data_IF_622238180085
#
_entry.id   IF_622238180085
#
_cell.length_a   1.000
_cell.length_b   1.000
_cell.length_c   1.000
_cell.angle_alpha   90.00
_cell.angle_beta   90.00
_cell.angle_gamma   90.00
#
_symmetry.space_group_name_H-M   'P 1'
#
loop_
_entity.id
_entity.type
_entity.pdbx_description
1 polymer ?
#
# COMPACT_ATOMS: atom_id res chain seq x y z
N UNK A 1 -29.46 46.63 -29.21
CA UNK A 1 -29.75 45.93 -27.96
C UNK A 1 -28.54 44.53 -28.03
N UNK A 2 -27.20 44.92 -27.63
CA UNK A 2 -26.37 43.45 -28.20
C UNK A 2 -26.33 42.98 -26.43
N UNK A 3 -26.82 42.19 -26.19
CA UNK A 3 -26.53 41.29 -25.08
C UNK A 3 -25.31 40.27 -25.03
N UNK A 4 -24.67 41.35 -24.50
CA UNK A 4 -22.97 40.65 -23.88
C UNK A 4 -23.10 39.25 -22.80
N UNK A 5 -23.83 38.29 -22.81
CA UNK A 5 -23.25 37.16 -21.79
C UNK A 5 -22.11 36.60 -21.93
N UNK A 6 -21.49 37.15 -20.68
CA UNK A 6 -20.29 36.70 -20.26
C UNK A 6 -20.45 36.37 -18.64
N UNK A 7 -21.71 36.16 -17.94
CA UNK A 7 -21.17 35.18 -16.82
C UNK A 7 -20.31 34.12 -16.54
N UNK A 8 -19.19 34.94 -16.78
CA UNK A 8 -17.97 34.00 -16.42
C UNK A 8 -18.05 33.64 -14.63
N UNK A 9 -18.89 33.21 -14.10
CA UNK A 9 -19.03 33.17 -12.49
C UNK A 9 -16.80 31.90 -12.00
N UNK A 10 -16.23 33.52 -11.35
CA UNK A 10 -15.32 33.59 -10.87
C UNK A 10 -15.43 32.18 -10.03
N UNK A 11 -14.55 31.03 -10.86
CA UNK A 11 -14.46 29.66 -10.18
C UNK A 11 -13.08 29.94 -8.43
N UNK A 12 -13.93 30.00 -7.77
CA UNK A 12 -12.52 30.22 -6.80
C UNK A 12 -11.34 29.40 -6.60
N UNK A 13 -10.98 30.01 -6.31
CA UNK A 13 -9.35 28.69 -6.12
C UNK A 13 -9.24 27.61 -5.20
N UNK A 14 -8.77 26.74 -5.73
CA UNK A 14 -9.31 25.42 -4.95
C UNK A 14 -8.62 25.59 -3.32
N UNK A 15 -8.07 26.51 -3.14
CA UNK A 15 -7.44 26.61 -1.75
C UNK A 15 -8.10 27.03 -0.81
N UNK A 16 -8.69 28.52 -1.30
CA UNK A 16 -9.46 29.44 -1.14
C UNK A 16 -11.01 28.23 -0.43
N UNK A 17 -11.20 27.40 -1.14
CA UNK A 17 -12.44 26.73 -1.06
C UNK A 17 -11.64 25.23 0.47
N UNK A 18 -10.52 25.05 0.27
CA UNK A 18 -10.17 23.94 1.59
C UNK A 18 -9.94 25.04 2.88
N UNK A 19 -9.95 26.30 2.54
CA UNK A 19 -9.53 27.65 3.58
C UNK A 19 -11.10 27.72 4.43
N UNK A 20 -12.16 27.58 3.84
CA UNK A 20 -13.03 28.11 4.21
C UNK A 20 -14.10 26.51 4.72
N UNK A 21 -13.46 25.71 4.00
CA UNK A 21 -14.15 24.43 4.71
C UNK A 21 -13.48 23.73 5.88
N UNK A 22 -11.96 24.35 6.02
CA UNK A 22 -11.56 24.12 7.47
C UNK A 22 -11.73 25.25 8.27
N UNK A 23 -12.77 26.45 8.15
CA UNK A 23 -12.89 27.13 8.89
C UNK A 23 -13.94 26.42 9.40
N UNK A 24 -14.79 26.08 8.98
CA UNK A 24 -16.68 25.46 9.38
C UNK A 24 -16.49 24.43 10.18
N UNK A 25 -15.07 24.10 10.20
CA UNK A 25 -14.35 23.14 10.94
C UNK A 25 -13.51 22.98 12.39
N UNK A 26 -14.56 24.03 13.29
CA UNK A 26 -13.96 24.41 14.50
C UNK A 26 -13.48 23.61 15.21
N UNK A 27 -12.99 22.29 15.33
CA UNK A 27 -12.74 21.31 16.07
C UNK A 27 -10.79 21.48 15.69
N UNK A 28 -9.84 21.91 15.10
CA UNK A 28 -8.50 21.43 14.73
C UNK A 28 -7.39 22.42 15.94
N UNK A 29 -6.37 22.00 16.09
CA UNK A 29 -5.46 22.62 16.82
C UNK A 29 -5.05 23.89 16.03
N UNK A 30 -4.70 24.72 17.16
CA UNK A 30 -3.74 25.91 17.20
C UNK A 30 -2.47 25.71 16.75
N UNK A 31 -1.67 26.16 15.74
CA UNK A 31 -0.38 26.23 15.43
C UNK A 31 0.34 27.51 16.27
N UNK A 32 1.26 27.05 16.96
CA UNK A 32 1.54 28.37 17.69
C UNK A 32 3.22 27.94 17.10
N UNK A 33 3.85 29.71 16.47
CA UNK A 33 5.42 29.79 16.06
C UNK A 33 5.26 30.69 17.05
N UNK A 34 6.84 30.48 17.93
CA UNK A 34 7.47 30.75 18.94
C UNK A 34 8.82 31.76 18.97
N UNK A 35 8.74 33.37 18.38
CA UNK A 35 9.99 33.96 17.57
C UNK A 35 10.38 33.16 16.52
N UNK A 36 9.70 33.04 15.25
CA UNK A 36 10.02 32.83 14.43
C UNK A 36 10.95 33.89 13.89
N UNK A 37 12.30 33.50 12.82
CA UNK A 37 13.43 34.38 12.68
C UNK A 37 12.75 34.36 10.60
N UNK A 38 12.60 33.69 10.16
CA UNK A 38 12.35 33.37 8.52
C UNK A 38 11.00 33.19 8.14
N UNK A 39 10.74 34.59 7.32
CA UNK A 39 9.58 34.78 7.09
C UNK A 39 9.04 33.26 6.00
N UNK A 40 9.87 33.17 5.11
CA UNK A 40 10.06 31.70 4.59
C UNK A 40 9.20 30.17 4.90
N UNK A 41 9.46 29.92 6.55
CA UNK A 41 9.24 29.15 7.00
C UNK A 41 7.72 29.54 7.61
N UNK A 42 7.54 30.77 7.66
CA UNK A 42 6.54 31.17 8.56
C UNK A 42 5.43 30.91 7.43
N UNK A 43 5.41 30.95 5.96
CA UNK A 43 5.00 29.93 4.82
C UNK A 43 5.04 28.69 4.78
N UNK A 44 6.21 28.09 4.83
CA UNK A 44 6.00 26.48 4.58
C UNK A 44 5.10 26.26 5.55
N UNK A 45 5.22 26.73 6.85
CA UNK A 45 4.31 26.19 8.19
C UNK A 45 2.86 26.43 7.80
N UNK A 46 2.22 27.89 6.88
CA UNK A 46 1.24 27.81 6.58
C UNK A 46 0.24 26.76 6.07
N UNK A 47 1.77 26.43 4.20
CA UNK A 47 1.54 25.45 3.40
C UNK A 47 1.00 24.45 4.32
N UNK A 48 1.74 23.84 5.44
CA UNK A 48 1.55 22.37 5.87
C UNK A 48 0.66 22.68 6.75
N UNK A 49 -0.22 23.21 7.48
CA UNK A 49 -1.27 23.63 8.10
C UNK A 49 -2.53 23.54 7.25
N UNK A 50 -2.47 24.14 5.93
CA UNK A 50 -3.47 24.18 5.28
C UNK A 50 -4.11 22.50 4.34
N UNK A 51 -2.52 21.93 4.27
CA UNK A 51 -2.66 20.84 3.96
C UNK A 51 -3.13 19.24 4.24
N UNK A 52 -3.66 19.62 5.93
CA UNK A 52 -4.30 19.21 7.02
C UNK A 52 -5.24 19.94 7.78
N UNK A 53 -5.78 20.62 6.89
CA UNK A 53 -6.80 21.24 7.55
C UNK A 53 -6.99 22.05 8.83
N UNK A 54 -5.32 23.00 8.95
CA UNK A 54 -5.42 23.93 10.23
C UNK A 54 -5.43 24.66 9.87
N UNK A 55 -5.84 25.88 10.64
CA UNK A 55 -6.42 27.04 9.80
C UNK A 55 -6.18 28.27 11.26
N UNK A 56 -5.49 28.10 12.47
CA UNK A 56 -5.56 29.19 13.34
C UNK A 56 -4.04 28.63 13.61
N UNK A 57 -3.31 29.93 12.83
CA UNK A 57 -1.99 30.34 13.20
C UNK A 57 -1.74 31.27 13.96
N UNK A 58 -1.18 31.35 15.10
CA UNK A 58 -0.80 32.19 16.60
C UNK A 58 1.07 31.86 15.80
N UNK A 59 1.43 33.57 15.92
CA UNK A 59 3.16 33.98 15.90
C UNK A 59 2.81 34.54 17.40
N UNK A 60 4.02 34.06 17.92
CA UNK A 60 4.30 35.18 18.98
C UNK A 60 5.72 35.62 18.87
N UNK A 61 6.23 37.34 19.11
CA UNK A 61 7.66 37.93 19.22
C UNK A 61 7.98 37.17 17.97
N UNK A 62 7.49 37.63 16.63
CA UNK A 62 8.19 37.76 15.55
C UNK A 62 9.42 38.56 15.25
N UNK A 63 10.52 37.93 14.55
CA UNK A 63 11.88 38.37 14.00
C UNK A 63 11.59 38.40 12.54
N UNK A 64 10.31 38.45 11.91
CA UNK A 64 10.51 38.86 10.66
C UNK A 64 8.78 39.06 10.35
N UNK A 65 8.44 39.44 9.07
CA UNK A 65 7.04 40.00 8.91
C UNK A 65 6.57 38.44 7.82
N UNK A 66 5.21 37.50 8.64
CA UNK A 66 5.02 36.66 7.82
C UNK A 66 3.84 37.02 6.62
N UNK A 67 3.91 38.24 6.19
CA UNK A 67 3.01 38.66 5.29
C UNK A 67 4.26 39.26 3.66
N UNK A 68 5.59 38.92 3.61
CA UNK A 68 6.14 39.54 2.99
C UNK A 68 5.81 38.09 1.67
N UNK A 69 6.67 38.86 0.34
CA UNK A 69 6.30 37.78 -0.85
C UNK A 69 7.15 36.30 -0.85
N UNK A 70 8.11 36.64 0.05
CA UNK A 70 8.59 34.95 0.31
C UNK A 70 8.04 34.07 0.97
N UNK A 71 6.98 34.47 2.37
CA UNK A 71 5.94 34.05 2.84
C UNK A 71 5.44 33.55 2.34
N UNK A 72 4.55 34.21 1.31
CA UNK A 72 3.43 34.03 0.65
C UNK A 72 3.88 32.82 -0.55
N UNK A 73 4.94 32.99 -1.28
CA UNK A 73 5.26 31.87 -2.36
C UNK A 73 5.88 31.10 -1.42
N UNK A 74 6.30 30.37 -0.66
CA UNK A 74 6.49 29.75 0.27
C UNK A 74 5.25 28.98 0.75
N UNK A 75 4.10 29.69 1.51
CA UNK A 75 3.12 29.55 1.76
C UNK A 75 1.79 28.75 0.31
N UNK A 76 2.55 29.08 -0.73
CA UNK A 76 1.72 28.09 -1.84
C UNK A 76 0.66 28.22 -1.92
N UNK A 77 -0.57 29.83 -2.11
CA UNK A 77 -1.72 29.60 -2.12
C UNK A 77 -2.43 29.53 -0.75
N UNK A 78 -1.75 28.62 0.35
CA UNK A 78 -2.13 28.72 1.96
C UNK A 78 -1.98 30.53 2.67
N UNK A 79 -2.32 30.93 1.59
CA UNK A 79 -2.08 33.14 1.56
C UNK A 79 -3.36 33.18 2.81
N UNK A 80 -4.62 32.36 2.98
CA UNK A 80 -5.45 32.88 3.71
C UNK A 80 -5.08 32.32 5.46
N UNK A 81 -4.24 31.57 5.50
CA UNK A 81 -3.71 31.09 6.78
C UNK A 81 -2.88 32.42 7.35
N UNK A 82 -1.85 32.81 6.53
CA UNK A 82 -0.79 33.73 6.39
C UNK A 82 -1.74 35.27 6.67
N UNK A 83 -2.47 35.14 6.81
CA UNK A 83 -3.90 36.91 6.60
C UNK A 83 -4.55 36.43 8.00
N UNK A 84 -4.93 34.95 8.35
CA UNK A 84 -5.84 34.94 9.52
C UNK A 84 -4.44 34.58 10.67
N UNK A 85 -3.48 34.99 10.56
CA UNK A 85 -2.32 34.86 11.74
C UNK A 85 -2.76 36.00 12.78
N UNK A 86 -2.65 35.45 14.25
CA UNK A 86 -2.89 36.04 14.96
C UNK A 86 -1.63 36.04 15.70
N UNK A 87 -0.86 37.58 15.88
CA UNK A 87 0.13 37.77 16.35
C UNK A 87 0.10 38.23 17.53
N UNK A 88 0.95 37.61 18.44
CA UNK A 88 0.74 37.91 20.28
C UNK A 88 2.13 38.71 20.44
N UNK A 89 2.31 39.06 21.48
CA UNK A 89 2.87 39.74 22.48
C UNK A 89 4.13 38.81 23.23
N UNK A 90 2.84 38.10 24.11
CA UNK A 90 3.48 36.91 25.21
C UNK A 90 2.63 35.09 24.88
N UNK A 91 3.64 34.12 25.82
CA UNK A 91 3.52 33.22 25.24
C UNK A 91 1.70 33.16 26.03
N UNK A 92 1.36 33.58 27.24
CA UNK A 92 0.53 33.60 28.16
C UNK A 92 -0.94 34.17 27.40
N UNK A 93 -0.43 34.78 26.62
CA UNK A 93 -2.12 35.74 25.77
C UNK A 93 -2.20 34.17 24.60
N UNK A 94 -1.10 33.79 24.12
CA UNK A 94 -1.30 33.30 22.59
C UNK A 94 -1.94 31.60 23.31
N UNK A 95 -2.04 31.35 24.75
CA UNK A 95 -2.49 30.18 24.90
C UNK A 95 -3.42 29.91 25.99
N UNK A 96 -3.63 31.19 26.28
CA UNK A 96 -4.88 31.76 27.26
C UNK A 96 -6.46 30.43 26.64
N UNK A 97 -6.50 30.39 25.82
CA UNK A 97 -7.97 29.59 25.36
C UNK A 97 -7.61 28.50 25.26
N UNK A 98 -6.52 27.40 25.22
CA UNK A 98 -6.29 26.43 25.33
C UNK A 98 -6.05 25.38 26.39
N UNK A 99 -6.76 24.33 26.31
CA UNK A 99 -7.00 23.38 27.21
C UNK A 99 -5.53 21.99 27.15
N UNK A 100 -5.19 22.18 26.30
CA UNK A 100 -3.94 21.05 26.21
C UNK A 100 -3.02 22.18 24.72
N UNK A 101 -1.56 21.91 25.63
CA UNK A 101 -0.76 22.60 24.91
C UNK A 101 0.88 21.47 25.07
N UNK A 102 0.90 21.42 23.52
CA UNK A 102 1.75 20.36 23.21
C UNK A 102 2.94 21.05 22.43
N UNK A 103 4.16 21.06 23.58
CA UNK A 103 5.59 22.14 22.71
C UNK A 103 6.58 20.70 21.93
N UNK A 104 6.76 20.94 21.16
CA UNK A 104 7.96 20.57 20.30
C UNK A 104 9.48 20.42 20.77
N UNK A 105 10.13 19.65 21.04
CA UNK A 105 11.99 19.14 21.18
C UNK A 105 12.18 18.23 20.53
N UNK A 106 13.90 18.79 19.35
CA UNK A 106 14.39 17.35 19.02
C UNK A 106 15.11 17.09 20.14
N UNK A 107 15.40 17.52 21.97
CA UNK A 107 16.43 17.07 22.55
C UNK A 107 15.29 16.79 23.82
N UNK A 108 15.86 15.62 24.90
CA UNK A 108 15.49 15.78 26.14
C UNK A 108 15.98 17.07 26.89
N UNK A 109 15.02 17.77 27.04
CA UNK A 109 15.38 18.61 28.31
C UNK A 109 15.39 18.42 29.73
N UNK A 110 16.34 18.91 30.62
CA UNK A 110 16.27 18.38 31.87
C UNK A 110 14.95 19.35 32.91
N UNK A 111 14.11 19.13 32.44
CA UNK A 111 12.20 19.32 32.72
C UNK A 111 11.54 17.98 33.26
N UNK A 112 10.64 17.83 34.60
CA UNK A 112 9.60 16.72 34.82
C UNK A 112 8.88 16.65 33.96
N UNK A 113 8.31 16.41 32.86
CA UNK A 113 7.33 16.94 31.72
C UNK A 113 6.91 15.08 30.65
N UNK A 114 5.85 15.04 30.72
CA UNK A 114 5.40 13.94 29.98
C UNK A 114 6.08 14.02 28.36
N UNK A 115 6.87 13.25 28.00
CA UNK A 115 7.20 12.82 26.45
C UNK A 115 6.07 12.18 25.79
N UNK A 116 6.18 12.86 24.41
CA UNK A 116 4.88 11.89 23.86
C UNK A 116 5.48 11.95 22.24
N UNK A 117 5.18 10.86 21.79
CA UNK A 117 5.41 10.74 20.30
C UNK A 117 4.42 11.45 19.22
N UNK A 118 4.97 11.76 17.90
CA UNK A 118 3.61 12.59 17.23
C UNK A 118 2.54 12.03 17.10
N UNK A 119 2.21 10.87 17.26
CA UNK A 119 0.92 9.85 16.86
C UNK A 119 0.18 10.13 18.34
N UNK A 120 0.81 10.18 19.19
CA UNK A 120 0.37 10.25 21.05
C UNK A 120 -0.45 11.28 20.99
N UNK A 121 0.43 12.54 20.58
CA UNK A 121 0.00 13.77 20.49
C UNK A 121 -0.83 14.45 19.54
N UNK A 122 -1.19 13.30 18.14
CA UNK A 122 -1.79 13.52 17.88
C UNK A 122 -3.25 12.86 18.49
N UNK A 123 -3.64 11.89 18.87
CA UNK A 123 -4.73 11.41 19.70
C UNK A 123 -4.94 12.45 20.90
N UNK A 124 -4.08 12.94 21.60
CA UNK A 124 -4.28 13.57 22.72
C UNK A 124 -4.81 15.19 22.21
N UNK A 125 -4.25 15.74 21.26
CA UNK A 125 -5.51 17.00 20.45
C UNK A 125 -6.61 16.16 19.99
N UNK A 126 -6.99 15.39 19.50
CA UNK A 126 -8.18 14.99 19.03
C UNK A 126 -9.38 14.68 20.08
N UNK A 127 -8.46 14.01 20.60
CA UNK A 127 -9.39 13.50 22.44
C UNK A 127 -9.65 14.86 22.58
N UNK A 128 -8.72 16.05 22.90
CA UNK A 128 -9.14 16.86 23.74
C UNK A 128 -10.36 17.76 23.04
N UNK A 129 -9.88 17.73 21.64
CA UNK A 129 -11.26 18.31 20.99
C UNK A 129 -12.69 17.96 20.29
N UNK A 130 -12.79 16.15 20.67
CA UNK A 130 -13.73 15.80 20.99
C UNK A 130 -14.53 16.56 22.50
N UNK A 131 -14.08 17.06 23.17
CA UNK A 131 -15.06 17.63 24.34
C UNK A 131 -15.00 18.72 24.13
N UNK A 132 -15.12 19.61 22.87
CA UNK A 132 -14.91 21.13 22.53
C UNK A 132 -16.50 21.64 22.20
N UNK A 133 -17.08 20.30 21.75
CA UNK A 133 -19.20 20.74 21.84
C UNK A 133 -19.64 20.59 23.25
N UNK A 134 -19.06 20.26 24.30
CA UNK A 134 -19.47 20.53 25.73
C UNK A 134 -18.93 21.30 26.36
N UNK A 135 -18.07 22.23 25.90
CA UNK A 135 -17.52 22.92 26.44
C UNK A 135 -16.13 23.78 26.10
N UNK A 136 -15.85 23.89 25.25
CA UNK A 136 -14.89 24.58 24.10
C UNK A 136 -13.21 24.10 24.93
N UNK A 137 -13.15 22.66 24.91
CA UNK A 137 -11.47 22.50 24.88
C UNK A 137 -10.98 22.84 23.92
N UNK A 138 -10.04 23.19 24.12
CA UNK A 138 -9.21 23.70 22.78
C UNK A 138 -7.58 23.01 22.69
N UNK A 139 -6.93 22.24 21.82
CA UNK A 139 -5.49 22.35 21.69
C UNK A 139 -4.63 23.06 20.93
N UNK A 140 -3.18 22.59 21.37
CA UNK A 140 -2.39 23.89 20.24
C UNK A 140 -1.33 22.71 20.05
N UNK A 141 -0.22 22.75 19.22
CA UNK A 141 0.93 22.50 19.28
C UNK A 141 2.13 23.81 18.74
N UNK A 142 3.08 23.89 19.80
CA UNK A 142 3.95 24.84 20.49
C UNK A 142 5.20 24.40 19.19
N UNK A 143 5.86 25.24 18.62
CA UNK A 143 7.52 25.18 17.99
C UNK A 143 8.06 26.62 18.35
N UNK A 144 9.07 26.38 18.29
CA UNK A 144 10.60 26.95 18.79
C UNK A 144 10.94 27.88 17.20
N UNK A 145 11.60 28.78 17.33
CA UNK A 145 12.14 29.35 16.70
C UNK A 145 13.42 28.10 16.03
N UNK A 146 14.16 28.67 14.64
CA UNK A 146 14.94 27.74 13.71
C UNK A 146 15.91 27.78 14.89
N UNK A 147 16.68 28.91 15.49
CA UNK A 147 17.79 28.84 15.95
C UNK A 147 18.37 28.04 17.30
N UNK A 148 17.32 28.33 18.21
CA UNK A 148 17.02 27.76 19.56
C UNK A 148 15.97 26.95 20.29
N UNK A 149 14.98 26.36 19.25
CA UNK A 149 14.03 25.54 19.63
C UNK A 149 12.84 26.64 20.51
N UNK A 150 11.98 25.99 21.27
CA UNK A 150 11.78 26.43 22.18
C UNK A 150 12.84 26.43 23.56
N UNK A 151 12.90 27.37 24.34
CA UNK A 151 13.36 27.65 25.74
C UNK A 151 12.45 26.70 26.98
N UNK A 152 12.90 26.88 28.37
CA UNK A 152 12.51 25.92 29.27
C UNK A 152 11.48 26.55 29.69
N UNK A 153 11.76 27.91 29.32
CA UNK A 153 10.83 29.29 29.41
C UNK A 153 9.44 28.96 28.89
N UNK A 154 9.62 28.32 27.31
CA UNK A 154 8.53 28.37 26.52
C UNK A 154 7.91 26.54 27.30
N UNK A 155 8.41 26.28 27.58
CA UNK A 155 8.19 24.35 27.80
C UNK A 155 7.03 24.33 29.16
N UNK A 156 7.53 25.97 29.74
CA UNK A 156 6.69 25.19 31.00
C UNK A 156 4.97 25.75 30.80
N UNK A 157 4.66 26.02 29.55
CA UNK A 157 3.66 26.56 29.16
C UNK A 157 3.02 25.25 28.61
N UNK A 158 3.97 23.94 27.94
CA UNK A 158 3.24 22.82 27.64
C UNK A 158 2.82 22.04 28.84
N UNK A 159 1.57 21.14 28.56
CA UNK A 159 1.14 19.81 29.80
C UNK A 159 2.48 18.69 28.92
N UNK A 160 2.83 18.77 27.94
CA UNK A 160 3.35 18.20 27.46
C UNK A 160 4.77 18.17 26.15
N UNK A 161 5.57 17.41 26.15
CA UNK A 161 6.74 17.34 24.61
C UNK A 161 6.57 16.53 24.27
N UNK A 162 6.27 17.00 22.72
CA UNK A 162 6.21 16.31 21.21
C UNK A 162 7.99 15.47 20.85
N UNK A 163 8.10 14.98 21.10
CA UNK A 163 9.68 14.68 20.75
C UNK A 163 9.15 13.31 19.21
N UNK A 164 9.34 14.28 17.85
CA UNK A 164 9.97 13.84 16.42
C UNK A 164 10.96 12.49 16.40
N UNK A 165 10.60 11.42 16.29
CA UNK A 165 11.75 10.39 16.16
C UNK A 165 12.46 11.01 15.40
N UNK A 166 14.25 11.28 15.04
CA UNK A 166 14.97 11.69 13.92
C UNK A 166 16.04 11.21 14.17
N UNK A 167 17.42 10.64 13.12
CA UNK A 167 18.79 10.44 13.70
C UNK A 167 18.93 11.29 14.75
N UNK A 168 19.70 10.58 15.47
CA UNK A 168 20.41 11.68 16.71
C UNK A 168 21.64 12.79 16.23
N UNK A 169 22.32 11.89 15.68
CA UNK A 169 23.42 12.74 15.07
C UNK A 169 22.74 13.91 14.45
N UNK A 170 21.48 13.80 13.47
CA UNK A 170 20.67 15.00 12.65
C UNK A 170 19.48 15.21 13.28
N UNK A 171 19.34 15.45 14.37
CA UNK A 171 18.21 15.65 14.91
C UNK A 171 16.93 17.16 14.43
N UNK A 172 17.77 17.78 14.19
CA UNK A 172 17.06 19.45 14.03
C UNK A 172 15.95 19.55 12.77
N UNK A 173 15.20 19.78 12.79
CA UNK A 173 13.69 19.45 11.47
C UNK A 173 13.50 21.30 10.99
N UNK A 174 13.41 21.59 9.98
CA UNK A 174 13.26 23.28 9.45
C UNK A 174 11.71 23.04 10.21
N UNK A 175 11.10 24.23 10.44
CA UNK A 175 10.25 24.46 10.83
C UNK A 175 8.87 24.35 10.56
N UNK A 176 8.73 24.29 9.38
CA UNK A 176 7.77 23.64 8.65
C UNK A 176 7.64 21.70 7.74
N UNK A 177 8.78 21.73 8.20
CA UNK A 177 8.68 19.96 8.36
C UNK A 177 8.09 19.16 9.67
N UNK A 178 8.42 19.91 11.17
CA UNK A 178 8.01 20.04 11.88
C UNK A 178 6.33 20.09 12.28
N UNK A 179 5.68 20.74 11.62
CA UNK A 179 4.67 21.19 11.51
C UNK A 179 3.92 20.65 10.67
N UNK A 180 4.43 19.73 9.61
CA UNK A 180 3.64 19.15 8.26
C UNK A 180 4.09 17.61 9.32
N UNK A 181 4.80 17.33 9.56
CA UNK A 181 4.67 16.23 10.54
C UNK A 181 3.30 15.87 11.59
N UNK A 182 3.09 16.93 12.72
CA UNK A 182 2.53 16.96 13.62
C UNK A 182 0.85 17.02 12.67
N UNK A 183 0.66 17.80 11.71
CA UNK A 183 -0.46 17.67 10.87
C UNK A 183 -0.85 16.71 10.40
N UNK A 184 0.11 15.64 9.91
CA UNK A 184 -0.37 14.53 9.31
C UNK A 184 -0.48 13.61 10.33
N UNK A 185 0.13 13.53 11.48
CA UNK A 185 -0.73 12.91 12.32
C UNK A 185 -1.71 12.86 12.72
N UNK A 186 -2.19 14.40 13.31
CA UNK A 186 -3.18 15.00 13.30
C UNK A 186 -4.10 14.81 12.39
N UNK A 187 -4.22 14.50 11.16
CA UNK A 187 -5.20 14.65 9.70
C UNK A 187 -5.69 13.09 10.08
N UNK A 188 -4.32 11.91 10.40
CA UNK A 188 -4.49 10.58 10.09
C UNK A 188 -5.37 10.24 11.48
N UNK A 189 -5.10 11.06 12.68
CA UNK A 189 -5.71 10.49 13.61
C UNK A 189 -7.45 10.98 13.65
N UNK A 190 -7.14 11.85 13.09
CA UNK A 190 -8.65 12.17 12.89
C UNK A 190 -9.77 11.69 12.02
N UNK A 191 -9.06 11.58 10.84
CA UNK A 191 -9.70 10.52 9.73
C UNK A 191 -10.29 9.01 10.57
N UNK A 192 -9.50 8.76 11.04
CA UNK A 192 -9.74 7.40 11.80
C UNK A 192 -11.11 7.09 12.99
N UNK A 193 -11.93 8.31 13.29
CA UNK A 193 -12.79 8.59 13.98
C UNK A 193 -14.08 9.02 12.85
N UNK A 194 -14.23 8.68 11.51
CA UNK A 194 -14.89 8.92 10.82
C UNK A 194 -15.68 9.79 10.40
N UNK A 195 -15.58 10.85 10.55
CA UNK A 195 -16.50 11.86 10.92
C UNK A 195 -16.92 12.41 9.08
N UNK A 196 -16.72 11.63 7.90
CA UNK A 196 -16.73 11.77 6.65
C UNK A 196 -16.54 12.45 5.92
N UNK A 197 -15.00 13.28 6.00
CA UNK A 197 -14.70 14.20 5.42
C UNK A 197 -13.02 13.30 4.68
N UNK A 198 -12.64 12.49 5.51
CA UNK A 198 -11.63 11.76 4.89
C UNK A 198 -11.69 10.33 5.14
N UNK A 199 -11.95 9.24 4.24
CA UNK A 199 -11.70 7.67 4.97
C UNK A 199 -9.68 7.39 5.10
N UNK A 200 -9.43 7.83 6.27
CA UNK A 200 -7.97 6.92 6.20
C UNK A 200 -8.41 5.16 5.82
N UNK A 201 -7.37 5.07 4.60
CA UNK A 201 -7.59 4.13 4.82
C UNK A 201 -6.56 2.76 5.22
N UNK A 202 -6.62 2.00 6.28
CA UNK A 202 -5.81 0.64 6.66
C UNK A 202 -5.44 0.17 5.70
N UNK A 203 -4.44 -0.63 5.86
CA UNK A 203 -3.97 -1.82 4.71
C UNK A 203 -5.15 -2.80 4.85
N UNK A 204 -5.79 -2.68 3.73
CA UNK A 204 -6.86 -3.73 3.93
C UNK A 204 -6.71 -4.06 2.26
N UNK A 205 -7.51 -5.61 2.27
CA UNK A 205 -7.48 -6.31 0.97
C UNK A 205 -8.59 -5.43 0.19
N UNK A 206 -8.23 -4.99 -0.97
CA UNK A 206 -9.13 -4.21 -1.63
C UNK A 206 -9.72 -5.63 -2.49
N UNK A 207 -11.20 -6.26 -1.85
CA UNK A 207 -12.08 -6.67 -2.43
C UNK A 207 -12.56 -6.52 -3.72
N UNK A 208 -13.04 -7.11 -5.11
CA UNK A 208 -13.89 -6.75 -5.72
C UNK A 208 -15.01 -6.66 -5.56
N UNK A 209 -15.93 -5.86 -6.60
CA UNK A 209 -17.69 -5.63 -6.09
C UNK A 209 -18.07 -7.14 -6.29
N UNK A 210 -18.81 -7.78 -5.17
CA UNK A 210 -19.83 -8.59 -5.21
C UNK A 210 -18.60 -10.07 -4.88
N UNK A 211 -17.90 -9.94 -4.32
CA UNK A 211 -17.05 -10.89 -3.54
C UNK A 211 -17.08 -10.94 -2.00
N UNK A 212 -16.45 -12.00 -1.45
CA UNK A 212 -16.34 -12.03 0.04
C UNK A 212 -14.75 -13.19 0.00
N UNK A 213 -14.86 -12.71 1.24
CA UNK A 213 -13.36 -13.85 1.88
C UNK A 213 -14.02 -15.35 1.40
N UNK A 214 -13.51 -16.11 1.31
CA UNK A 214 -13.76 -17.40 1.42
C UNK A 214 -13.56 -18.20 3.15
N UNK A 215 -15.14 -18.79 3.31
CA UNK A 215 -14.46 -19.17 4.59
C UNK A 215 -13.88 -20.45 4.87
N UNK A 216 -13.18 -20.60 6.06
CA UNK A 216 -12.09 -22.15 6.28
C UNK A 216 -12.91 -23.24 5.39
N UNK A 217 -14.24 -23.42 5.59
CA UNK A 217 -15.15 -24.41 5.14
C UNK A 217 -14.92 -24.86 3.59
N UNK A 218 -14.80 -23.45 2.80
CA UNK A 218 -14.79 -23.55 1.20
C UNK A 218 -13.23 -23.42 0.79
N UNK A 219 -12.20 -23.24 1.65
CA UNK A 219 -11.17 -23.57 1.64
C UNK A 219 -10.55 -24.75 1.70
N UNK A 220 -11.04 -25.32 2.69
CA UNK A 220 -10.69 -26.98 3.31
C UNK A 220 -11.87 -28.17 1.77
N UNK A 221 -13.10 -27.81 1.65
CA UNK A 221 -13.56 -28.32 0.24
C UNK A 221 -12.48 -28.33 -1.03
N UNK A 222 -11.96 -27.26 -1.32
CA UNK A 222 -10.98 -27.63 -2.68
C UNK A 222 -10.27 -27.90 -2.22
N UNK A 223 -9.11 -27.71 -0.75
CA UNK A 223 -8.12 -28.37 -0.39
C UNK A 223 -8.32 -30.26 -0.56
N UNK A 224 -9.26 -30.56 0.25
CA UNK A 224 -9.81 -31.97 0.12
C UNK A 224 -9.86 -32.49 -0.95
N UNK A 225 -10.20 -31.78 -2.25
CA UNK A 225 -10.37 -32.61 -3.69
C UNK A 225 -8.99 -32.70 -3.83
N UNK A 226 -8.27 -31.64 -3.96
CA UNK A 226 -6.74 -31.79 -4.45
C UNK A 226 -5.63 -32.40 -3.59
N UNK A 227 -6.36 -32.81 -2.09
CA UNK A 227 -5.50 -34.06 -1.82
C UNK A 227 -5.77 -35.00 -2.34
N UNK A 228 -6.53 -36.06 -2.41
CA UNK A 228 -7.45 -36.40 -3.03
C UNK A 228 -6.71 -36.66 -4.42
N UNK A 229 -6.51 -36.08 -5.06
CA UNK A 229 -6.12 -36.36 -6.44
C UNK A 229 -4.74 -36.39 -6.25
N UNK A 230 -3.69 -35.82 -5.08
CA UNK A 230 -2.55 -35.93 -5.02
C UNK A 230 -2.12 -37.25 -4.66
N UNK A 231 -3.35 -38.32 -3.92
CA UNK A 231 -2.90 -39.26 -3.29
C UNK A 231 -3.06 -40.11 -4.16
N UNK A 232 -3.72 -39.84 -5.17
CA UNK A 232 -4.18 -40.79 -6.42
C UNK A 232 -3.30 -40.84 -7.31
N UNK A 233 -2.34 -39.89 -6.98
CA UNK A 233 -1.18 -39.29 -8.38
C UNK A 233 0.08 -40.19 -7.70
N UNK A 234 0.15 -40.67 -6.29
CA UNK A 234 0.89 -41.27 -5.43
C UNK A 234 2.21 -39.92 -5.16
N UNK A 235 1.78 -39.23 -4.78
CA UNK A 235 2.54 -37.87 -4.36
C UNK A 235 3.18 -38.41 -3.18
N UNK A 236 5.08 -38.63 -3.28
CA UNK A 236 5.60 -39.06 -2.12
C UNK A 236 5.11 -40.27 -1.20
N UNK A 237 5.99 -41.44 -1.59
CA UNK A 237 5.69 -42.56 -1.39
C UNK A 237 5.72 -42.83 0.56
N UNK A 238 6.96 -41.61 0.96
CA UNK A 238 6.30 -41.74 2.43
C UNK A 238 5.76 -40.82 3.14
N UNK A 239 4.94 -41.64 4.02
CA UNK A 239 3.49 -41.10 4.60
C UNK A 239 3.67 -39.67 5.27
N UNK A 240 4.88 -39.55 6.31
CA UNK A 240 5.35 -38.48 6.82
C UNK A 240 5.84 -37.35 6.52
N UNK A 241 6.21 -37.69 5.08
CA UNK A 241 6.74 -36.41 3.81
C UNK A 241 5.59 -35.97 3.45
N UNK A 242 4.55 -36.89 3.01
CA UNK A 242 3.21 -36.31 2.66
C UNK A 242 2.24 -35.69 2.98
N UNK A 243 2.21 -36.03 4.75
CA UNK A 243 1.71 -34.97 5.40
C UNK A 243 2.14 -33.83 5.96
N UNK A 244 3.65 -33.77 6.10
CA UNK A 244 4.03 -32.39 6.09
C UNK A 244 4.29 -31.26 4.76
N UNK A 245 4.22 -32.19 3.66
CA UNK A 245 3.65 -31.36 2.03
C UNK A 245 1.92 -30.43 2.41
N UNK A 246 1.40 -32.17 2.86
CA UNK A 246 -0.46 -31.26 2.62
C UNK A 246 -0.34 -30.48 4.15
N UNK A 247 0.35 -30.39 5.44
CA UNK A 247 -0.38 -29.29 6.13
C UNK A 247 0.36 -28.03 5.59
N UNK A 248 1.50 -27.80 5.02
CA UNK A 248 1.98 -26.58 4.20
C UNK A 248 1.13 -26.00 3.23
N UNK A 249 0.52 -26.71 2.57
CA UNK A 249 0.02 -26.26 1.56
C UNK A 249 -1.24 -25.79 2.11
N UNK A 250 -2.23 -26.46 3.05
CA UNK A 250 -3.00 -25.96 3.52
C UNK A 250 -2.91 -25.00 4.54
N UNK A 251 -2.32 -24.34 5.34
CA UNK A 251 -1.67 -23.47 6.37
C UNK A 251 -1.45 -22.31 4.83
N UNK A 252 -0.52 -22.57 3.57
CA UNK A 252 -0.41 -21.35 2.38
C UNK A 252 -1.54 -20.92 2.56
N UNK A 253 -2.96 -21.91 2.16
CA UNK A 253 -4.22 -21.58 1.66
C UNK A 253 -4.93 -21.12 2.29
N UNK A 254 -4.99 -21.15 3.86
CA UNK A 254 -5.42 -20.25 4.81
C UNK A 254 -4.94 -18.92 4.93
N UNK A 255 -4.06 -18.80 5.12
CA UNK A 255 -3.10 -17.24 5.26
C UNK A 255 -3.21 -16.65 4.28
N UNK A 256 -3.38 -17.06 3.16
CA UNK A 256 -3.06 -16.36 1.61
C UNK A 256 -4.28 -15.26 1.72
N UNK A 257 -5.69 -15.76 2.88
CA UNK A 257 -6.83 -15.28 2.65
C UNK A 257 -7.75 -15.08 1.29
N UNK A 258 -8.34 -16.00 0.74
CA UNK A 258 -8.54 -16.27 -0.63
C UNK A 258 -10.04 -15.36 -0.83
N UNK A 259 -10.15 -15.45 -1.83
CA UNK A 259 -12.00 -14.51 -2.15
C UNK A 259 -12.59 -16.05 -2.46
N UNK A 260 -13.85 -16.37 -2.80
CA UNK A 260 -14.99 -17.01 -2.86
C UNK A 260 -14.16 -17.68 -4.65
N UNK A 261 -13.89 -16.29 -5.37
CA UNK A 261 -13.43 -16.33 -6.44
C UNK A 261 -11.91 -17.18 -6.61
N UNK A 262 -11.27 -16.71 -6.04
CA UNK A 262 -9.68 -17.62 -5.57
C UNK A 262 -10.23 -19.18 -6.05
N UNK A 263 -10.75 -19.19 -5.03
CA UNK A 263 -11.55 -21.12 -4.25
C UNK A 263 -12.60 -21.74 -5.74
N UNK A 264 -13.01 -20.57 -6.45
CA UNK A 264 -13.55 -21.35 -7.61
C UNK A 264 -12.88 -21.31 -8.60
N UNK A 265 -11.75 -20.65 -8.84
CA UNK A 265 -10.67 -20.26 -9.72
C UNK A 265 -9.60 -21.42 -9.41
N UNK A 266 -9.28 -22.23 -8.26
CA UNK A 266 -8.73 -23.22 -8.15
C UNK A 266 -9.49 -24.71 -8.51
N UNK A 267 -10.90 -24.60 -8.14
CA UNK A 267 -11.92 -25.71 -7.94
C UNK A 267 -11.96 -26.06 -9.87
N UNK A 268 -11.94 -25.08 -10.27
CA UNK A 268 -11.95 -24.99 -11.90
C UNK A 268 -10.75 -25.58 -12.27
N UNK A 269 -9.60 -25.09 -12.36
CA UNK A 269 -8.29 -25.28 -12.71
C UNK A 269 -7.50 -26.83 -12.35
N UNK A 270 -8.36 -27.47 -11.27
CA UNK A 270 -8.39 -28.85 -11.18
C UNK A 270 -9.13 -29.48 -11.44
N UNK A 271 -10.31 -29.41 -11.70
CA UNK A 271 -11.56 -30.24 -12.54
C UNK A 271 -11.15 -30.15 -13.84
N UNK A 272 -10.56 -29.18 -14.62
CA UNK A 272 -10.21 -28.98 -15.94
C UNK A 272 -9.07 -30.12 -16.04
N UNK A 273 -8.02 -30.22 -15.38
CA UNK A 273 -6.69 -31.29 -15.13
C UNK A 273 -6.80 -32.22 -15.07
N UNK A 274 -8.04 -32.67 -14.24
CA UNK A 274 -8.20 -34.29 -13.82
C UNK A 274 -8.75 -34.68 -15.24
N UNK A 275 -10.27 -33.85 -15.83
CA UNK A 275 -10.74 -34.24 -17.30
C UNK A 275 -9.91 -34.26 -18.69
N UNK A 276 -8.83 -33.62 -18.46
CA UNK A 276 -8.19 -33.73 -19.63
C UNK A 276 -6.93 -34.62 -19.41
N UNK A 277 -6.69 -35.39 -17.82
CA UNK A 277 -5.70 -36.02 -18.03
C UNK A 277 -6.89 -37.87 -18.91
N UNK A 278 -8.26 -38.14 -17.91
CA UNK A 278 -9.09 -38.77 -17.88
C UNK A 278 -9.21 -39.21 -19.56
N UNK A 279 -9.09 -37.66 -20.19
CA UNK A 279 -9.39 -37.90 -21.54
C UNK A 279 -8.23 -38.30 -22.79
N UNK A 280 -6.81 -38.28 -22.01
CA UNK A 280 -5.93 -38.41 -22.50
C UNK A 280 -6.02 -39.92 -22.41
N UNK A 281 -5.90 -40.43 -21.46
CA UNK A 281 -5.90 -42.20 -20.78
C UNK A 281 -6.96 -42.31 -21.77
N UNK A 282 -8.41 -42.21 -21.53
CA UNK A 282 -9.25 -42.83 -22.24
C UNK A 282 -9.18 -43.11 -23.68
N UNK A 283 -8.89 -42.08 -24.60
CA UNK A 283 -8.42 -42.17 -25.68
C UNK A 283 -6.76 -43.29 -26.36
N UNK A 284 -5.78 -42.70 -25.61
CA UNK A 284 -4.91 -43.67 -25.10
C UNK A 284 -5.16 -45.40 -25.09
N UNK A 285 -6.41 -45.70 -24.31
CA UNK A 285 -6.70 -47.01 -24.02
C UNK A 285 -7.56 -47.64 -25.11
N UNK A 286 -8.60 -46.67 -25.89
CA UNK A 286 -9.36 -46.97 -26.84
C UNK A 286 -8.34 -46.72 -28.32
N UNK A 287 -7.28 -46.17 -28.06
CA UNK A 287 -6.73 -46.79 -29.67
C UNK A 287 -5.59 -47.77 -29.09
N UNK A 288 -5.33 -48.52 -28.02
CA UNK A 288 -5.05 -49.72 -27.55
C UNK A 288 -5.88 -50.49 -27.95
N UNK A 289 -6.91 -50.54 -27.66
CA UNK A 289 -7.68 -51.48 -27.80
C UNK A 289 -8.43 -52.03 -29.29
N UNK A 290 -8.53 -50.44 -30.45
CA UNK A 290 -8.43 -50.25 -31.37
C UNK A 290 -7.84 -51.20 -32.08
N UNK A 291 -5.89 -51.15 -32.04
CA UNK A 291 -5.20 -51.82 -31.93
C UNK A 291 -4.99 -52.99 -32.03
N UNK A 292 -5.15 -53.71 -30.75
CA UNK A 292 -5.65 -55.08 -30.68
C UNK A 292 -6.81 -55.82 -31.72
N UNK A 293 -7.60 -54.75 -31.95
CA UNK A 293 -9.10 -55.68 -32.35
C UNK A 293 -8.35 -55.74 -34.06
N UNK A 294 -7.79 -54.37 -34.28
CA UNK A 294 -7.42 -55.01 -35.71
C UNK A 294 -6.31 -56.24 -35.96
N UNK A 295 -5.51 -56.48 -35.27
CA UNK A 295 -4.25 -57.66 -35.10
C UNK A 295 -5.13 -59.17 -34.79
N UNK A 296 -6.07 -58.65 -34.15
CA UNK A 296 -7.04 -60.03 -34.36
C UNK A 296 -8.30 -60.51 -35.62
N UNK A 297 -8.25 -59.53 -36.13
CA UNK A 297 -8.79 -59.76 -37.59
C UNK A 297 -8.00 -59.94 -38.72
N UNK A 298 -6.36 -59.82 -38.34
CA UNK A 298 -5.55 -60.19 -39.94
C UNK A 298 -4.93 -61.57 -39.28
N UNK A 299 -5.61 -62.48 -38.43
CA UNK A 299 -5.57 -63.57 -38.42
C UNK A 299 -6.23 -64.82 -38.27
N UNK A 300 -7.53 -64.44 -38.96
CA UNK A 300 -8.36 -65.14 -39.41
C UNK A 300 -8.00 -65.80 -41.21
N UNK A 301 -7.65 -67.22 -41.06
CA UNK A 301 -7.47 -67.81 -42.57
C UNK A 301 -8.57 -67.31 -43.48
N UNK A 302 -8.04 -66.53 -44.63
CA UNK A 302 -9.04 -66.61 -45.51
C UNK A 302 -9.38 -68.39 -46.84
N UNK A 303 -9.98 -68.11 -46.79
CA UNK A 303 -10.94 -69.30 -46.96
C UNK A 303 -11.29 -69.47 -48.66
N UNK A 304 -10.32 -69.85 -49.36
CA UNK A 304 -9.72 -69.85 -50.78
C UNK A 304 -11.12 -70.12 -51.66
N UNK A 305 -12.11 -69.37 -52.08
CA UNK A 305 -13.26 -69.44 -53.28
C UNK A 305 -12.35 -69.10 -54.31
N UNK A 306 -12.03 -69.55 -55.44
CA UNK A 306 -11.87 -69.18 -56.67
C UNK A 306 -12.89 -68.02 -57.13
N UNK A 307 -12.08 -67.32 -58.43
CA UNK A 307 -12.87 -66.47 -59.63
C UNK A 307 -12.03 -67.26 -60.43
N UNK A 308 -13.30 -67.03 -61.65
CA UNK A 308 -12.20 -67.19 -63.43
C UNK A 308 -12.00 -65.78 -64.05
N UNK A 309 -11.21 -65.16 -65.17
CA UNK A 309 -11.57 -64.58 -66.24
C UNK A 309 -11.13 -63.02 -65.37
N UNK A 310 -10.15 -62.81 -66.64
CA UNK A 310 -9.59 -61.45 -67.40
C UNK A 310 -10.40 -60.43 -67.28
N UNK A 311 -10.22 -59.32 -66.67
CA UNK A 311 -10.50 -58.04 -67.90
C UNK A 311 -9.53 -56.91 -67.70
N UNK A 312 -9.06 -56.59 -68.83
CA UNK A 312 -7.62 -55.38 -68.58
C UNK A 312 -8.50 -53.82 -69.34
N UNK A 313 -8.51 -52.96 -69.04
CA UNK A 313 -8.44 -51.61 -68.74
C UNK A 313 -7.17 -50.26 -67.66
N UNK A 314 -6.55 -49.85 -68.18
CA UNK A 314 -5.99 -48.52 -67.33
C UNK A 314 -6.62 -47.91 -67.56
N UNK A 315 -6.17 -46.44 -66.47
CA UNK A 315 -6.05 -45.09 -66.81
C UNK A 315 -5.81 -44.43 -65.68
N UNK A 316 -4.56 -44.39 -65.15
CA UNK A 316 -3.58 -42.62 -64.88
C UNK A 316 -4.09 -41.69 -63.74
N UNK A 317 -3.63 -41.79 -62.68
CA UNK A 317 -3.43 -40.21 -62.24
C UNK A 317 -4.26 -40.10 -60.57
N UNK A 318 -3.14 -39.56 -59.46
CA UNK A 318 -2.37 -38.62 -59.33
C UNK A 318 -1.98 -39.05 -58.12
N UNK A 319 -1.08 -38.76 -57.79
CA UNK A 319 0.20 -39.11 -56.38
C UNK A 319 0.39 -37.79 -56.04
N UNK A 320 0.18 -38.20 -54.45
CA UNK A 320 0.70 -36.61 -53.52
C UNK A 320 0.76 -37.11 -52.11
N UNK A 321 2.11 -38.17 -52.03
CA UNK A 321 3.08 -38.56 -50.90
C UNK A 321 3.96 -37.56 -50.77
N UNK A 322 4.69 -36.61 -50.13
CA UNK A 322 5.82 -35.82 -49.40
C UNK A 322 6.44 -35.99 -47.98
N UNK A 323 6.35 -37.10 -47.57
CA UNK A 323 7.14 -37.36 -46.35
C UNK A 323 9.25 -36.49 -47.44
N UNK A 324 9.47 -35.47 -46.59
CA UNK A 324 10.83 -35.76 -46.47
C UNK A 324 11.60 -34.00 -46.41
N UNK A 325 12.08 -33.85 -45.51
CA UNK A 325 13.15 -32.86 -45.15
C UNK A 325 13.18 -32.56 -44.19
N UNK A 326 14.34 -32.91 -42.60
CA UNK A 326 15.42 -32.75 -42.56
C UNK A 326 16.32 -31.38 -41.94
N UNK A 327 16.19 -30.83 -40.94
CA UNK A 327 17.63 -30.32 -40.20
C UNK A 327 18.17 -29.28 -41.18
N UNK A 328 17.84 -27.89 -40.12
CA UNK A 328 18.73 -26.75 -40.14
C UNK A 328 18.65 -25.54 -39.87
N UNK A 329 19.17 -25.37 -38.94
CA UNK A 329 19.27 -23.98 -38.33
C UNK A 329 18.99 -23.86 -36.41
N UNK A 330 20.14 -23.98 -35.92
CA UNK A 330 20.91 -23.28 -34.81
C UNK A 330 21.52 -22.34 -35.12
N UNK A 331 21.91 -21.32 -34.73
CA UNK A 331 22.72 -20.16 -34.68
C UNK A 331 23.49 -19.97 -33.22
N UNK A 332 24.85 -20.02 -33.00
CA UNK A 332 25.55 -19.95 -31.74
C UNK A 332 25.23 -18.68 -31.16
N UNK A 333 25.71 -18.96 -29.88
CA UNK A 333 25.53 -17.71 -28.87
C UNK A 333 27.00 -17.60 -28.58
N UNK A 334 27.86 -16.34 -28.59
CA UNK A 334 29.18 -16.73 -28.21
C UNK A 334 28.98 -15.85 -26.62
N UNK A 335 29.84 -16.61 -25.70
CA UNK A 335 30.55 -16.28 -24.28
C UNK A 335 32.13 -15.39 -24.42
N UNK A 336 32.05 -14.25 -24.36
CA UNK A 336 33.10 -13.86 -23.46
C UNK A 336 32.75 -13.33 -22.18
N UNK A 337 33.68 -13.76 -21.51
CA UNK A 337 34.49 -13.06 -20.53
C UNK A 337 34.10 -12.21 -19.00
N UNK A 338 33.78 -12.39 -17.92
CA UNK A 338 34.37 -11.54 -16.70
C UNK A 338 33.43 -12.41 -15.63
N UNK A 339 34.64 -12.62 -14.49
CA UNK A 339 34.74 -11.80 -13.19
C UNK A 339 34.19 -12.80 -12.10
N UNK A 340 35.68 -13.23 -11.68
CA UNK A 340 36.16 -13.45 -10.70
C UNK A 340 35.58 -12.85 -9.21
N UNK A 341 34.53 -13.50 -8.08
CA UNK A 341 34.56 -12.48 -7.25
C UNK A 341 33.49 -13.26 -6.51
N UNK A 342 32.69 -13.99 -6.05
CA UNK A 342 31.96 -14.69 -4.55
C UNK A 342 32.21 -15.59 -3.93
N UNK A 343 33.27 -16.08 -3.59
CA UNK A 343 33.74 -17.38 -2.76
C UNK A 343 34.31 -16.21 -1.28
N UNK A 344 34.26 -15.03 -1.34
CA UNK A 344 34.95 -14.48 0.28
C UNK A 344 33.72 -14.08 1.15
N UNK A 345 32.44 -13.60 0.94
CA UNK A 345 31.33 -13.48 1.28
C UNK A 345 30.63 -13.91 2.26
N UNK A 346 30.45 -15.85 1.96
CA UNK A 346 30.01 -16.63 2.61
C UNK A 346 31.00 -17.23 4.67
N UNK A 347 32.19 -16.75 4.25
CA UNK A 347 32.96 -17.02 5.28
C UNK A 347 32.86 -15.83 6.69
N UNK A 348 32.08 -14.82 6.15
CA UNK A 348 32.07 -13.62 7.41
C UNK A 348 30.98 -13.63 7.84
N UNK A 349 29.87 -14.38 7.97
CA UNK A 349 28.68 -14.83 8.51
C UNK A 349 28.36 -15.50 9.88
N UNK A 350 29.86 -16.29 9.90
CA UNK A 350 29.91 -17.27 11.06
C UNK A 350 30.62 -17.09 12.12
N UNK A 351 31.49 -16.26 12.21
CA UNK A 351 31.53 -15.76 13.71
C UNK A 351 31.07 -14.05 13.84
N UNK A 352 30.27 -14.40 15.03
CA UNK A 352 29.68 -12.72 15.44
C UNK A 352 28.19 -13.13 16.06
N UNK A 353 28.10 -13.90 16.94
CA UNK A 353 26.97 -14.26 18.23
C UNK A 353 27.76 -14.43 19.24
N UNK A 354 27.64 -13.34 19.90
CA UNK A 354 28.23 -12.90 21.47
C UNK A 354 27.63 -11.77 22.08
N UNK A 355 26.32 -11.37 22.84
CA UNK A 355 25.61 -10.90 23.35
C UNK A 355 24.66 -11.66 24.05
#
# INVERSE_FOLDING_TARGET
MIMSSTDRSVRQPKKTIAYEAALKDRGAPAVILVRPYLDENVGSCARAMLNFGLTDLRIIDPFCDHLTPMARARASGADNVLEGARVFRGLDEAVADLSEVIGTSARQRDMTVTIVSPEEAARLAVGTLANFAQGGARAGYMFGSERNGLTNEDLVYADRILQIPTNPAFSSLNLGQAVQICGYEYWKARARLGDGAYSYKESALSMAKGTRLATVGEVEGVWARVRELLDAAELNPDPHVRKGLYDRFQNWLLRSRPDVRDVNALHGAVSTLVSKHERLEGLKEALREGNARNRQQSTTPRRNKGKPGRGSGGVVGTEGDWRKRTDRERAPVEEEGGGEGWQEEEQAIQRGSGW
#
